data_IF_766635603785
#
_entry.id   IF_766635603785
#
_cell.length_a   1.000
_cell.length_b   1.000
_cell.length_c   1.000
_cell.angle_alpha   90.00
_cell.angle_beta   90.00
_cell.angle_gamma   90.00
#
_symmetry.space_group_name_H-M   'P 1'
#
loop_
_entity.id
_entity.type
_entity.pdbx_description
1 polymer ?
#
# COMPACT_ATOMS: atom_id res chain seq x y z
N UNK A 1 1.46 5.72 11.42
CA UNK A 1 0.69 6.88 11.90
C UNK A 1 -0.79 7.11 11.55
N UNK A 2 -1.70 7.75 12.54
CA UNK A 2 -3.14 7.95 12.41
C UNK A 2 -3.15 9.30 12.22
N UNK A 3 -2.42 10.18 11.07
CA UNK A 3 -2.96 11.63 11.05
C UNK A 3 -4.62 12.05 11.48
N UNK A 4 -5.89 11.11 11.23
CA UNK A 4 -6.64 11.75 11.28
C UNK A 4 -7.01 11.94 12.66
N UNK A 5 -6.02 10.47 13.93
CA UNK A 5 -6.56 10.75 15.26
C UNK A 5 -5.49 12.35 15.61
N UNK A 6 -4.44 12.50 14.86
CA UNK A 6 -3.97 13.55 15.60
C UNK A 6 -5.11 14.91 15.20
N UNK A 7 -5.45 15.21 14.31
CA UNK A 7 -6.48 16.22 13.95
C UNK A 7 -7.35 16.34 14.72
N UNK A 8 -8.04 15.00 14.90
CA UNK A 8 -9.99 14.88 16.05
C UNK A 8 -9.20 14.80 17.15
N UNK A 9 -8.09 14.83 17.97
CA UNK A 9 -7.83 14.89 19.15
C UNK A 9 -6.65 15.09 19.29
N UNK A 10 -6.19 16.67 19.64
CA UNK A 10 -4.95 17.25 19.56
C UNK A 10 -4.36 17.11 20.80
N UNK A 11 -5.43 17.15 21.54
CA UNK A 11 -4.69 16.47 22.89
C UNK A 11 -4.03 15.38 23.41
N UNK A 12 -4.15 14.45 22.54
CA UNK A 12 -3.98 12.77 22.50
C UNK A 12 -2.06 13.10 22.48
N UNK A 13 -1.56 12.27 23.11
CA UNK A 13 -0.31 11.58 23.51
C UNK A 13 0.51 11.54 22.22
N UNK A 14 0.27 10.94 21.12
CA UNK A 14 0.50 10.92 19.96
C UNK A 14 1.08 11.77 19.42
N UNK A 15 2.31 12.00 19.73
CA UNK A 15 3.18 13.35 18.85
C UNK A 15 3.58 13.69 17.45
N UNK A 16 1.91 13.26 16.61
CA UNK A 16 2.30 13.78 14.76
C UNK A 16 2.15 15.18 15.02
N UNK A 17 3.20 15.77 14.89
CA UNK A 17 3.06 17.15 14.09
C UNK A 17 3.77 16.53 12.58
N UNK A 18 2.77 17.35 11.79
CA UNK A 18 2.94 17.76 10.78
C UNK A 18 3.66 19.27 10.56
N UNK A 19 4.95 19.21 9.58
CA UNK A 19 5.87 20.31 8.97
C UNK A 19 4.82 21.31 8.28
N UNK A 20 5.12 22.33 7.65
CA UNK A 20 5.06 23.43 7.08
C UNK A 20 4.87 22.89 5.28
N UNK A 21 5.73 21.94 4.83
CA UNK A 21 5.87 21.07 3.78
C UNK A 21 5.66 19.98 3.91
N UNK A 22 4.77 18.85 3.60
CA UNK A 22 4.38 17.67 4.01
C UNK A 22 4.71 16.85 1.98
N UNK A 23 5.40 15.69 2.10
CA UNK A 23 5.28 15.11 0.86
C UNK A 23 4.64 13.96 0.92
N UNK A 24 4.08 13.48 0.51
CA UNK A 24 3.50 12.04 0.82
C UNK A 24 3.87 11.39 -1.11
N UNK A 25 4.46 10.08 -0.93
CA UNK A 25 5.15 9.57 -1.79
C UNK A 25 4.51 8.07 -1.88
N UNK A 26 3.68 8.26 -2.85
CA UNK A 26 2.50 7.11 -3.23
C UNK A 26 1.05 7.58 -3.92
N UNK A 27 0.76 6.54 -5.05
CA UNK A 27 -0.59 6.85 -5.59
C UNK A 27 -1.87 6.13 -5.73
N UNK A 28 -1.80 5.85 -4.12
CA UNK A 28 -3.14 4.75 -4.24
C UNK A 28 -3.99 5.66 -3.02
N UNK A 29 -4.92 5.01 -2.81
CA UNK A 29 -6.27 6.11 -1.59
C UNK A 29 -5.38 5.98 -0.59
N UNK A 30 -4.60 5.59 -0.01
CA UNK A 30 -3.98 5.79 1.17
C UNK A 30 -3.01 7.39 0.73
N UNK A 31 -2.54 7.60 0.34
CA UNK A 31 -1.76 8.75 -0.40
C UNK A 31 -2.59 9.78 -0.33
N UNK A 32 -4.00 9.60 -0.88
CA UNK A 32 -4.67 11.03 -0.94
C UNK A 32 -5.16 11.13 0.43
N UNK A 33 -5.91 9.69 1.11
CA UNK A 33 -6.07 9.85 2.64
C UNK A 33 -4.85 10.35 3.48
N UNK A 34 -3.65 10.60 3.26
CA UNK A 34 -2.60 11.12 4.40
C UNK A 34 -2.23 12.77 3.84
N UNK A 35 -2.34 12.76 2.41
CA UNK A 35 -2.69 13.90 1.93
C UNK A 35 -3.50 14.79 2.73
N UNK A 36 -4.62 14.94 2.28
CA UNK A 36 -6.11 15.50 2.63
C UNK A 36 -5.81 15.97 4.20
N UNK A 37 -5.53 14.49 5.12
CA UNK A 37 -5.23 14.70 6.69
C UNK A 37 -3.87 15.98 6.94
N UNK A 38 -2.99 15.67 6.40
CA UNK A 38 -2.17 16.48 6.11
C UNK A 38 -2.32 18.18 5.99
N UNK A 39 -3.23 18.16 4.86
CA UNK A 39 -3.82 20.03 4.38
C UNK A 39 -4.29 19.84 5.24
N UNK A 40 -5.44 19.31 6.12
CA UNK A 40 -6.34 19.61 7.48
C UNK A 40 -5.54 19.84 8.46
N UNK A 41 -4.54 19.12 8.58
CA UNK A 41 -3.04 19.95 9.29
C UNK A 41 -2.60 21.23 9.44
N UNK A 42 -2.79 21.76 8.29
CA UNK A 42 -2.18 23.32 8.35
C UNK A 42 -0.79 23.04 7.19
N UNK A 43 -0.78 21.79 6.53
CA UNK A 43 0.56 21.76 5.61
C UNK A 43 0.06 22.20 4.64
N UNK A 44 1.31 22.46 3.77
CA UNK A 44 1.51 22.63 1.87
C UNK A 44 1.54 21.18 1.59
N UNK A 45 1.08 20.56 1.18
CA UNK A 45 0.99 19.00 0.80
C UNK A 45 1.22 19.28 -0.57
N UNK A 46 2.35 17.95 -1.22
CA UNK A 46 2.83 17.72 -2.39
C UNK A 46 2.81 15.96 -2.16
N UNK A 47 1.72 15.30 -3.28
CA UNK A 47 1.87 14.25 -3.78
C UNK A 47 3.49 13.84 -4.86
N UNK A 48 3.78 12.94 -4.39
CA UNK A 48 5.10 12.77 -4.98
C UNK A 48 4.72 11.39 -5.43
N UNK A 49 5.10 11.61 -6.88
CA UNK A 49 4.65 10.06 -7.86
C UNK A 49 5.31 9.60 -8.98
N UNK A 50 6.22 8.49 -8.79
CA UNK A 50 6.87 7.85 -9.87
C UNK A 50 6.41 7.81 -11.27
N UNK A 51 4.91 7.61 -11.57
CA UNK A 51 4.60 7.34 -12.55
C UNK A 51 3.27 8.64 -13.16
N UNK A 52 2.72 8.55 -13.90
CA UNK A 52 1.91 9.77 -14.50
C UNK A 52 0.54 9.53 -13.69
N UNK A 53 -0.28 11.24 -14.39
CA UNK A 53 -1.51 10.59 -13.51
C UNK A 53 -2.74 9.46 -13.44
N UNK A 54 -2.53 9.11 -15.44
CA UNK A 54 -3.09 8.38 -15.71
C UNK A 54 -2.86 6.80 -14.97
N UNK A 55 -1.47 6.72 -14.45
CA UNK A 55 -1.27 5.30 -13.24
C UNK A 55 -1.95 5.42 -12.07
N UNK A 56 -2.46 6.29 -11.75
CA UNK A 56 -2.51 6.47 -10.23
C UNK A 56 -3.71 5.31 -10.11
N UNK A 57 -3.37 5.01 -8.82
CA UNK A 57 -4.40 4.00 -8.49
C UNK A 57 -5.41 3.95 -7.21
N UNK A 58 -5.84 5.45 -6.97
CA UNK A 58 -6.58 5.87 -6.01
C UNK A 58 -7.72 6.08 -7.29
N UNK A 59 -9.19 5.98 -6.39
CA UNK A 59 -10.22 6.33 -7.29
C UNK A 59 -10.16 7.60 -7.77
N UNK A 60 -10.91 8.15 -8.69
CA UNK A 60 -11.36 9.06 -9.69
C UNK A 60 -11.30 10.53 -8.58
N UNK A 61 -12.27 10.18 -7.54
CA UNK A 61 -13.43 11.24 -6.66
C UNK A 61 -12.06 11.33 -5.58
N UNK A 62 -11.50 10.36 -5.00
CA UNK A 62 -10.35 10.59 -4.21
C UNK A 62 -9.21 11.64 -4.78
N UNK A 63 -8.61 11.54 -5.77
CA UNK A 63 -8.11 12.51 -6.48
C UNK A 63 -8.40 13.97 -6.67
N UNK A 64 -9.89 13.84 -7.11
CA UNK A 64 -10.61 15.30 -7.23
C UNK A 64 -10.35 15.66 -5.61
N UNK A 65 -11.27 15.42 -4.42
CA UNK A 65 -11.23 15.79 -3.45
C UNK A 65 -9.95 15.91 -3.10
N UNK A 66 -9.02 15.37 -3.29
CA UNK A 66 -7.44 15.76 -2.51
C UNK A 66 -6.82 17.02 -3.88
N UNK A 67 -7.19 17.67 -5.09
CA UNK A 67 -7.36 18.68 -5.63
C UNK A 67 -7.77 19.79 -5.05
N UNK A 68 -9.55 19.32 -5.02
CA UNK A 68 -9.98 20.50 -4.33
C UNK A 68 -9.73 20.73 -3.08
N UNK A 69 -9.03 20.35 -1.86
CA UNK A 69 -8.77 20.68 -0.66
C UNK A 69 -7.07 21.33 -0.42
N UNK A 70 -6.73 21.35 -2.21
CA UNK A 70 -5.53 21.99 -2.37
C UNK A 70 -4.05 21.02 -2.45
N UNK A 71 -4.12 19.65 -2.81
CA UNK A 71 -2.86 18.95 -2.34
C UNK A 71 -2.14 19.31 -3.83
N UNK A 72 -1.41 19.32 -4.02
CA UNK A 72 -0.24 19.39 -5.39
C UNK A 72 0.48 18.13 -5.51
N UNK A 73 0.17 17.44 -7.29
CA UNK A 73 1.27 16.86 -7.20
C UNK A 73 2.54 16.67 -8.28
N UNK A 74 3.27 16.20 -8.00
CA UNK A 74 4.74 15.90 -8.37
C UNK A 74 4.25 14.68 -9.29
N UNK A 75 4.25 14.51 -10.42
CA UNK A 75 4.51 13.32 -11.20
C UNK A 75 5.59 13.31 -11.96
N UNK A 76 5.97 11.86 -12.31
CA UNK A 76 7.12 11.37 -12.37
C UNK A 76 8.62 11.64 -12.27
N UNK A 77 8.70 11.74 -10.70
CA UNK A 77 9.09 11.41 -9.84
C UNK A 77 9.31 10.62 -9.26
N UNK A 78 10.50 10.16 -8.29
CA UNK A 78 10.80 9.21 -7.38
C UNK A 78 11.62 9.99 -6.30
N UNK A 79 11.61 9.64 -4.95
CA UNK A 79 12.60 9.64 -3.63
C UNK A 79 13.92 9.27 -4.28
N UNK A 80 15.12 9.80 -3.87
CA UNK A 80 16.37 9.31 -4.03
C UNK A 80 16.77 9.73 -2.18
N UNK A 81 16.77 10.82 -1.51
CA UNK A 81 17.64 11.17 -0.63
C UNK A 81 16.52 12.09 0.00
N UNK A 82 16.53 11.83 1.44
CA UNK A 82 16.49 12.74 2.67
C UNK A 82 17.48 13.35 3.20
N UNK A 83 17.61 14.68 3.37
CA UNK A 83 18.67 15.64 3.86
C UNK A 83 17.64 16.54 5.33
N UNK A 84 18.28 15.87 6.30
CA UNK A 84 18.27 16.98 7.58
C UNK A 84 18.97 17.61 8.22
N UNK A 85 18.48 18.29 9.22
CA UNK A 85 19.38 19.51 9.74
C UNK A 85 19.85 18.99 11.09
N UNK A 86 20.82 19.59 11.55
CA UNK A 86 21.74 19.31 12.89
C UNK A 86 20.95 18.39 14.03
N UNK A 87 19.59 18.67 14.31
CA UNK A 87 18.67 17.82 15.16
C UNK A 87 18.40 16.64 14.60
N UNK A 88 18.59 16.07 13.15
CA UNK A 88 18.03 15.30 12.27
C UNK A 88 16.55 15.23 12.20
N UNK A 89 16.02 16.08 11.99
CA UNK A 89 14.63 16.41 11.32
C UNK A 89 15.05 17.13 10.02
N UNK A 90 14.17 15.82 9.07
CA UNK A 90 14.18 15.87 7.80
C UNK A 90 14.09 17.78 7.11
N UNK A 91 14.54 17.87 6.16
CA UNK A 91 14.12 19.74 5.38
C UNK A 91 14.00 19.53 4.32
N UNK A 92 14.99 18.34 3.76
CA UNK A 92 14.52 18.70 2.23
C UNK A 92 14.34 17.17 1.85
N UNK A 93 13.85 16.90 0.43
CA UNK A 93 13.55 15.82 -0.52
C UNK A 93 14.33 15.87 -1.77
N UNK A 94 15.46 14.88 -1.82
CA UNK A 94 16.10 15.11 -3.27
C UNK A 94 15.30 13.76 -4.50
N UNK A 95 14.50 14.32 -5.18
CA UNK A 95 14.10 13.73 -6.00
C UNK A 95 14.89 13.57 -7.21
N UNK A 96 13.84 12.20 -8.27
CA UNK A 96 15.19 11.75 -9.22
C UNK A 96 13.68 12.18 -10.23
N UNK A 97 13.92 13.03 -11.95
CA UNK A 97 12.88 12.89 -12.64
C UNK A 97 12.59 11.15 -13.69
N UNK A 98 11.67 10.68 -13.71
CA UNK A 98 11.22 9.23 -14.31
C UNK A 98 10.45 9.41 -15.42
N UNK A 99 10.97 8.69 -16.34
CA UNK A 99 9.81 8.30 -17.31
C UNK A 99 8.84 7.19 -18.05
N UNK A 100 8.26 7.11 -18.69
CA UNK A 100 7.33 5.76 -18.61
C UNK A 100 7.86 4.64 -19.66
N UNK A 101 8.54 3.78 -19.01
CA UNK A 101 9.00 2.88 -20.34
C UNK A 101 7.97 1.87 -20.95
N UNK A 102 8.35 0.75 -21.06
CA UNK A 102 7.21 -0.57 -21.44
C UNK A 102 6.36 -0.77 -20.40
N UNK A 103 5.08 -1.30 -20.92
CA UNK A 103 4.48 -1.92 -19.42
C UNK A 103 5.07 -2.79 -18.41
N UNK A 104 4.64 -2.52 -17.37
CA UNK A 104 5.33 -3.88 -16.36
C UNK A 104 4.00 -5.02 -16.50
N UNK A 105 4.45 -6.17 -15.46
CA UNK A 105 3.81 -7.62 -15.28
C UNK A 105 1.71 -6.90 -15.03
N UNK A 106 1.96 -5.91 -14.03
CA UNK A 106 0.46 -5.13 -14.51
C UNK A 106 -0.42 -4.52 -15.18
N UNK A 107 0.37 -4.21 -16.18
CA UNK A 107 -0.08 -3.89 -17.47
C UNK A 107 0.09 -2.00 -17.35
N UNK A 108 0.75 -1.54 -16.79
CA UNK A 108 0.99 -0.44 -16.46
C UNK A 108 2.91 0.17 -17.22
N UNK A 109 2.96 1.16 -17.58
CA UNK A 109 3.71 2.01 -17.52
C UNK A 109 5.04 1.70 -16.53
N UNK A 110 6.07 0.77 -16.95
CA UNK A 110 7.27 0.86 -15.88
C UNK A 110 8.03 2.23 -15.43
N UNK A 111 8.39 2.51 -14.63
CA UNK A 111 8.44 4.25 -13.85
C UNK A 111 10.09 3.93 -14.71
N UNK A 112 10.69 4.51 -15.40
CA UNK A 112 12.35 4.34 -15.36
C UNK A 112 13.16 5.81 -15.24
N UNK A 113 14.18 5.48 -14.19
CA UNK A 113 15.05 6.65 -14.02
C UNK A 113 15.45 7.49 -15.19
N UNK A 114 15.21 8.88 -15.08
CA UNK A 114 16.33 10.09 -16.15
C UNK A 114 17.56 10.17 -15.35
N UNK A 115 18.87 9.62 -15.37
CA UNK A 115 20.06 10.26 -14.95
C UNK A 115 20.70 11.65 -15.16
N UNK A 116 20.46 12.29 -13.92
CA UNK A 116 21.26 13.56 -14.18
C UNK A 116 20.03 14.34 -14.01
N UNK A 117 19.02 14.17 -13.72
CA UNK A 117 17.82 15.30 -13.42
C UNK A 117 17.17 15.47 -12.18
N UNK A 118 18.33 15.03 -10.74
CA UNK A 118 18.25 15.48 -9.33
C UNK A 118 17.85 16.30 -9.23
N UNK A 119 16.70 16.67 -8.74
CA UNK A 119 16.15 18.06 -7.88
C UNK A 119 15.90 17.82 -6.79
N UNK A 120 15.59 18.73 -5.99
CA UNK A 120 14.99 19.54 -4.39
C UNK A 120 13.67 19.60 -4.00
N UNK A 121 12.83 19.05 -3.50
CA UNK A 121 12.18 20.06 -2.82
C UNK A 121 12.13 20.20 -1.32
N UNK A 122 11.27 20.84 -0.78
CA UNK A 122 11.47 21.16 0.60
C UNK A 122 10.19 20.13 0.92
N UNK A 123 10.94 19.12 2.22
CA UNK A 123 10.18 18.40 3.20
C UNK A 123 10.69 18.59 4.50
N UNK A 124 9.22 18.79 5.52
CA UNK A 124 9.64 18.88 6.77
C UNK A 124 9.01 17.21 7.44
N UNK A 125 7.99 16.97 6.48
CA UNK A 125 7.32 15.67 6.93
C UNK A 125 7.38 15.03 5.69
N UNK A 126 7.49 13.68 5.83
CA UNK A 126 7.40 12.52 4.40
C UNK A 126 6.69 11.43 4.98
N UNK A 127 6.35 11.14 4.10
CA UNK A 127 4.39 10.06 4.55
C UNK A 127 4.96 8.88 3.55
N UNK A 128 5.78 7.80 3.57
CA UNK A 128 5.30 6.83 2.83
C UNK A 128 4.78 5.90 2.50
N UNK A 129 3.38 6.11 1.36
CA UNK A 129 1.98 5.35 1.38
C UNK A 129 2.83 4.83 0.12
N UNK A 130 3.39 3.80 -0.15
CA UNK A 130 4.06 3.15 -0.78
C UNK A 130 2.99 1.85 -0.82
N UNK A 131 2.49 1.29 0.21
CA UNK A 131 1.97 0.12 0.03
C UNK A 131 2.69 -0.90 1.18
N UNK A 132 2.15 -1.92 1.27
CA UNK A 132 2.99 -3.01 2.37
C UNK A 132 3.07 -4.49 1.07
N UNK A 133 4.28 -5.14 1.58
CA UNK A 133 4.01 -6.65 1.01
C UNK A 133 3.71 -7.10 2.05
N UNK A 134 3.15 -8.55 2.24
CA UNK A 134 3.06 -9.57 2.90
C UNK A 134 4.55 -9.93 3.88
N UNK A 135 4.49 -9.91 5.02
CA UNK A 135 5.53 -9.86 6.03
C UNK A 135 6.15 -11.65 5.82
N UNK A 136 7.40 -11.57 5.31
CA UNK A 136 8.37 -12.94 4.72
C UNK A 136 8.64 -13.51 5.94
N UNK A 137 8.39 -13.27 7.22
CA UNK A 137 8.62 -13.75 8.55
C UNK A 137 8.44 -15.55 7.94
N UNK A 138 6.60 -15.59 8.04
CA UNK A 138 6.63 -16.95 7.92
C UNK A 138 6.83 -17.94 6.88
N UNK A 139 7.07 -17.35 5.28
CA UNK A 139 7.69 -18.23 4.55
C UNK A 139 8.92 -18.17 4.49
N UNK A 140 9.73 -18.03 5.25
CA UNK A 140 11.13 -17.68 5.63
C UNK A 140 11.36 -19.39 6.98
N UNK A 141 10.21 -19.07 7.97
CA UNK A 141 10.25 -20.08 8.68
C UNK A 141 9.25 -21.79 8.26
N UNK A 142 8.75 -21.39 7.40
CA UNK A 142 7.73 -22.54 6.73
C UNK A 142 8.18 -22.85 5.45
N UNK A 143 9.26 -23.33 4.99
CA UNK A 143 10.07 -23.73 3.53
C UNK A 143 8.84 -24.66 2.60
N UNK A 144 7.80 -24.84 3.29
CA UNK A 144 7.36 -25.83 2.25
C UNK A 144 5.83 -25.43 1.89
N UNK A 145 5.63 -24.09 2.73
CA UNK A 145 4.43 -23.36 1.97
C UNK A 145 4.95 -22.15 0.91
N UNK A 146 4.18 -23.16 -0.36
CA UNK A 146 4.21 -22.18 -1.88
C UNK A 146 3.73 -21.13 -1.91
N UNK A 147 4.78 -19.89 -2.33
CA UNK A 147 4.05 -18.77 -1.78
C UNK A 147 4.57 -18.09 -3.69
N UNK A 148 3.91 -17.24 -4.18
CA UNK A 148 4.23 -16.77 -5.29
C UNK A 148 4.57 -14.94 -5.16
N UNK A 149 5.41 -14.69 -4.97
CA UNK A 149 5.60 -13.11 -5.52
C UNK A 149 5.14 -12.60 -3.99
N UNK A 150 5.70 -13.33 -3.00
CA UNK A 150 5.04 -13.16 -1.96
C UNK A 150 3.39 -13.22 -0.93
N UNK A 151 3.23 -13.64 -2.14
CA UNK A 151 1.87 -14.03 -1.25
C UNK A 151 1.75 -15.70 -1.11
N UNK A 152 0.89 -16.18 -0.57
CA UNK A 152 0.59 -17.69 -0.15
C UNK A 152 -0.16 -17.98 -1.54
N UNK A 153 0.03 -19.58 -1.67
CA UNK A 153 -0.98 -19.89 -3.20
C UNK A 153 -1.83 -20.90 -2.68
N UNK A 154 -3.17 -20.98 -2.61
CA UNK A 154 -4.02 -21.34 -2.34
C UNK A 154 -5.05 -21.99 -3.05
N UNK A 155 -5.34 -23.28 -2.98
CA UNK A 155 -6.76 -23.59 -4.21
C UNK A 155 -7.94 -22.96 -3.80
N UNK A 156 -9.12 -23.64 -4.69
CA UNK A 156 -10.38 -23.03 -4.77
C UNK A 156 -10.97 -23.06 -3.30
N UNK A 157 -10.39 -23.66 -2.46
CA UNK A 157 -11.01 -23.64 -0.78
C UNK A 157 -9.92 -23.19 0.14
N UNK A 158 -9.43 -22.58 -0.27
CA UNK A 158 -8.87 -21.56 0.40
C UNK A 158 -7.20 -22.22 1.35
N UNK A 159 -6.92 -23.80 0.49
CA UNK A 159 -5.95 -24.54 1.57
C UNK A 159 -5.03 -24.38 0.77
N UNK A 160 -3.97 -23.99 1.49
CA UNK A 160 -2.56 -23.81 1.23
C UNK A 160 -1.59 -25.71 0.71
N UNK A 161 -0.12 -25.16 0.06
CA UNK A 161 0.35 -26.46 0.34
C UNK A 161 1.09 -27.38 1.22
N UNK A 162 0.42 -26.94 2.37
CA UNK A 162 0.29 -27.59 3.33
C UNK A 162 -0.68 -28.03 3.76
N UNK A 163 -0.86 -29.57 4.37
CA UNK A 163 -2.30 -30.09 4.94
C UNK A 163 -2.99 -29.89 6.11
N UNK A 164 -4.56 -29.16 6.07
CA UNK A 164 -4.68 -28.68 7.07
C UNK A 164 -4.65 -27.16 7.65
N UNK A 165 -3.86 -26.71 6.40
CA UNK A 165 -3.71 -25.15 6.33
C UNK A 165 -4.10 -24.37 5.91
N UNK A 166 -5.01 -23.65 6.35
CA UNK A 166 -5.71 -22.53 5.63
C UNK A 166 -5.74 -21.20 5.25
N UNK A 167 -5.60 -20.66 4.03
CA UNK A 167 -5.11 -18.97 4.24
C UNK A 167 -6.38 -18.03 3.45
N UNK A 168 -6.09 -16.68 3.74
CA UNK A 168 -7.20 -16.02 2.95
C UNK A 168 -6.55 -14.10 3.12
N UNK A 169 -7.44 -13.44 2.43
CA UNK A 169 -7.11 -11.83 2.40
C UNK A 169 -5.96 -11.40 2.60
N UNK A 170 -5.12 -10.80 2.60
CA UNK A 170 -3.79 -10.22 2.05
C UNK A 170 -3.09 -10.75 1.95
N UNK A 171 -2.97 -11.99 2.52
CA UNK A 171 -1.09 -12.86 2.63
C UNK A 171 -1.52 -13.74 1.36
N UNK A 172 -2.52 -13.84 1.13
CA UNK A 172 -3.22 -14.40 -0.50
C UNK A 172 -3.03 -13.32 -1.56
N UNK A 173 -4.22 -12.37 -1.36
CA UNK A 173 -4.50 -11.01 -2.60
C UNK A 173 -3.61 -10.90 -3.11
N UNK A 174 -2.71 -10.00 -1.27
CA UNK A 174 -2.22 -8.49 -1.65
C UNK A 174 -2.77 -7.59 -1.10
N UNK A 175 -2.37 -6.44 -0.36
CA UNK A 175 -3.44 -5.45 -0.09
C UNK A 175 -4.27 -5.12 -0.80
N UNK A 176 -5.97 -5.32 -0.20
CA UNK A 176 -7.09 -5.50 -0.77
C UNK A 176 -8.27 -4.63 0.38
N UNK A 177 -9.54 -5.14 -0.35
CA UNK A 177 -10.32 -4.34 0.86
C UNK A 177 -11.05 -5.07 1.84
N UNK A 178 -11.45 -4.78 3.16
CA UNK A 178 -11.82 -5.60 3.85
C UNK A 178 -12.65 -5.94 4.15
N UNK A 179 -14.01 -5.67 2.81
CA UNK A 179 -15.14 -7.10 2.51
C UNK A 179 -14.50 -7.93 1.84
N UNK A 180 -13.18 -8.12 1.44
CA UNK A 180 -12.52 -9.12 0.44
C UNK A 180 -12.01 -10.42 1.47
N UNK A 181 -11.12 -9.45 2.16
CA UNK A 181 -10.82 -10.22 3.49
C UNK A 181 -11.90 -10.80 4.56
N UNK A 182 -13.00 -10.62 4.95
CA UNK A 182 -13.84 -10.90 5.02
C UNK A 182 -14.62 -12.16 4.34
N UNK A 183 -14.73 -12.28 3.06
CA UNK A 183 -14.84 -13.08 2.05
C UNK A 183 -14.12 -14.16 2.40
N UNK A 184 -12.88 -13.94 2.12
CA UNK A 184 -12.18 -15.28 1.70
C UNK A 184 -12.32 -16.07 3.47
N UNK A 185 -12.17 -15.35 4.34
CA UNK A 185 -12.36 -16.08 6.18
C UNK A 185 -13.36 -16.30 6.29
N UNK A 186 -14.25 -16.03 5.47
CA UNK A 186 -15.59 -17.00 5.33
C UNK A 186 -15.40 -18.36 4.44
N UNK A 187 -14.87 -17.82 3.21
CA UNK A 187 -14.66 -19.26 2.65
C UNK A 187 -13.71 -20.41 2.95
N UNK A 188 -12.53 -20.04 4.01
CA UNK A 188 -11.77 -20.92 4.58
C UNK A 188 -12.28 -21.27 5.95
N UNK A 189 -13.31 -20.86 6.53
CA UNK A 189 -14.20 -21.03 7.72
C UNK A 189 -15.10 -22.17 7.37
N UNK A 190 -15.99 -21.98 6.25
CA UNK A 190 -16.44 -23.13 5.73
C UNK A 190 -16.07 -24.31 4.71
N UNK A 191 -14.38 -24.16 4.82
CA UNK A 191 -13.88 -25.12 3.99
C UNK A 191 -13.16 -25.75 5.25
N UNK A 192 -12.59 -25.78 5.95
CA UNK A 192 -12.36 -25.97 7.60
C UNK A 192 -13.69 -27.15 7.94
N UNK A 193 -14.69 -26.51 8.22
CA UNK A 193 -16.09 -27.01 8.90
C UNK A 193 -16.15 -28.41 7.84
N UNK A 194 -16.22 -28.12 6.49
CA UNK A 194 -16.59 -29.30 5.80
C UNK A 194 -15.44 -30.69 5.83
N UNK A 195 -14.46 -29.81 5.85
CA UNK A 195 -13.06 -30.57 5.87
C UNK A 195 -13.02 -31.93 7.60
N UNK A 196 -13.33 -31.01 8.26
CA UNK A 196 -13.90 -31.50 9.93
C UNK A 196 -14.90 -32.59 10.18
N UNK A 197 -15.85 -32.36 8.93
CA UNK A 197 -17.31 -33.06 9.44
C UNK A 197 -17.41 -33.84 8.78
N UNK A 198 -16.52 -34.49 8.06
CA UNK A 198 -16.58 -35.51 7.04
C UNK A 198 -17.40 -34.88 5.22
N UNK A 199 -17.89 -33.77 5.44
CA UNK A 199 -19.08 -33.55 4.00
C UNK A 199 -18.53 -33.68 2.91
N UNK A 200 -17.36 -32.92 3.22
CA UNK A 200 -16.36 -32.68 1.66
C UNK A 200 -15.93 -34.16 1.16
N UNK A 201 -15.89 -35.06 1.64
CA UNK A 201 -15.67 -36.67 1.18
C UNK A 201 -17.11 -37.15 0.25
N UNK A 202 -17.89 -36.97 1.05
CA UNK A 202 -19.49 -37.50 0.53
C UNK A 202 -19.84 -36.50 -0.86
N UNK A 203 -18.89 -35.60 -0.71
CA UNK A 203 -19.45 -34.59 -2.69
C UNK A 203 -18.18 -34.92 -3.57
N UNK A 204 -16.91 -35.75 -3.15
CA UNK A 204 -16.22 -36.03 -4.33
C UNK A 204 -16.70 -37.45 -4.90
N UNK A 205 -17.42 -37.82 -3.71
CA UNK A 205 -17.77 -39.43 -4.21
C UNK A 205 -19.42 -39.42 -5.56
N UNK A 206 -19.90 -37.80 -4.92
CA UNK A 206 -21.07 -37.97 -5.92
C UNK A 206 -20.94 -37.27 -7.18
N UNK A 207 -19.58 -36.71 -7.40
CA UNK A 207 -18.80 -36.32 -8.75
C UNK A 207 -18.56 -37.29 -9.47
N UNK A 208 -17.91 -38.73 -9.22
CA UNK A 208 -17.16 -39.86 -9.73
C UNK A 208 -17.99 -40.26 -10.31
#
# INVERSE_FOLDING_TARGET
VNLMEAYKFPESPTPVRVGRHTVVVGGGNSAMDAARWAVRLGSDVTILYRRGRAELKARLEEIEHAEEEGVRFEFLAAPVALYGDENGYVREMECIRMELGEPDESGRRAPVAVPGSEFRIPAETVIAAIGQAPNPTLQKSTPQLVTRRGKIVINEWGETSIPKVFAGGDVVRGGSTVILAMRDGRAAARAIHEALSGARETREEVKA
#
